data_IF_573112284124
#
_entry.id   IF_573112284124
#
_cell.length_a   1.000
_cell.length_b   1.000
_cell.length_c   1.000
_cell.angle_alpha   90.00
_cell.angle_beta   90.00
_cell.angle_gamma   90.00
#
_symmetry.space_group_name_H-M   'P 1'
#
loop_
_entity.id
_entity.type
_entity.pdbx_description
1 polymer ?
#
# COMPACT_ATOMS: atom_id res chain seq x y z
N UNK A 1 -5.21 -6.53 9.03
CA UNK A 1 -4.36 -5.13 10.00
C UNK A 1 -3.14 -5.01 9.82
N UNK A 2 -2.91 -3.76 9.58
CA UNK A 2 -1.59 -3.02 8.96
C UNK A 2 -0.47 -3.29 10.41
N UNK A 3 0.61 -3.58 10.15
CA UNK A 3 1.71 -3.68 10.58
C UNK A 3 2.85 -3.20 9.93
N UNK A 4 3.29 -2.44 10.82
CA UNK A 4 4.67 -1.26 10.55
C UNK A 4 5.38 -2.06 11.67
N UNK A 5 6.63 -2.30 11.18
CA UNK A 5 8.03 -2.87 11.65
C UNK A 5 8.97 -1.26 11.62
N UNK A 6 8.67 -0.79 12.72
CA UNK A 6 10.01 0.16 12.84
C UNK A 6 11.25 -0.07 13.08
N UNK A 7 11.56 -1.25 13.12
CA UNK A 7 13.00 -1.71 13.60
C UNK A 7 13.72 -1.87 12.16
N UNK A 8 13.08 -2.50 10.95
CA UNK A 8 13.33 -2.56 9.70
C UNK A 8 12.69 -1.95 8.79
N UNK A 9 11.42 -1.01 9.01
CA UNK A 9 10.99 0.05 8.36
C UNK A 9 10.36 -0.78 7.15
N UNK A 10 9.21 -1.49 7.97
CA UNK A 10 8.49 -2.46 6.69
C UNK A 10 7.46 -2.23 7.21
N UNK A 11 6.03 -1.96 6.23
CA UNK A 11 4.56 -1.69 6.14
C UNK A 11 4.14 -3.26 5.35
N UNK A 12 3.56 -4.06 6.20
CA UNK A 12 2.91 -4.93 5.62
C UNK A 12 1.74 -4.32 5.71
N UNK A 13 0.80 -4.54 4.56
CA UNK A 13 -0.48 -4.01 4.20
C UNK A 13 -1.47 -5.73 4.19
N UNK A 14 -2.18 -5.91 4.09
CA UNK A 14 -3.08 -6.64 3.63
C UNK A 14 -4.13 -6.62 2.83
N UNK A 15 -4.56 -7.25 1.71
CA UNK A 15 -5.64 -7.45 0.49
C UNK A 15 -6.35 -6.27 1.02
N UNK A 16 -7.29 -6.19 2.03
CA UNK A 16 -8.67 -5.15 2.48
C UNK A 16 -8.48 -4.45 2.75
N UNK A 17 -6.47 -4.25 3.41
CA UNK A 17 -6.02 -2.79 3.41
C UNK A 17 -5.15 -1.83 2.19
N UNK A 18 -4.91 -2.60 1.56
CA UNK A 18 -4.64 -2.03 0.09
C UNK A 18 -5.89 -1.79 -0.99
N UNK A 19 -6.84 -2.27 -1.22
CA UNK A 19 -8.18 -2.07 -1.10
C UNK A 19 -8.98 -0.84 -0.33
N UNK A 20 -8.85 -0.57 0.70
CA UNK A 20 -9.21 0.45 1.38
C UNK A 20 -8.14 1.81 1.18
N UNK A 21 -7.54 1.57 0.55
CA UNK A 21 -6.22 2.69 0.49
C UNK A 21 -6.63 3.44 -0.74
N UNK A 22 -7.50 2.62 -1.84
CA UNK A 22 -8.10 2.23 -3.22
C UNK A 22 -8.78 2.94 -3.09
N UNK A 23 -9.77 2.50 -2.71
CA UNK A 23 -11.13 3.03 -2.31
C UNK A 23 -11.47 4.64 -1.87
N UNK A 24 -10.23 4.65 -0.82
CA UNK A 24 -10.45 6.50 -1.03
C UNK A 24 -9.62 6.94 -1.75
N UNK A 25 -9.31 6.51 -2.50
CA UNK A 25 -8.42 7.17 -4.03
C UNK A 25 -9.15 7.40 -5.08
N UNK A 26 -9.73 6.41 -5.36
CA UNK A 26 -10.53 6.42 -7.20
C UNK A 26 -11.73 5.59 -7.11
N UNK A 27 -12.61 5.70 -7.37
CA UNK A 27 -13.67 4.78 -7.90
C UNK A 27 -14.03 3.46 -7.72
N UNK A 28 -13.95 2.70 -6.56
CA UNK A 28 -13.90 1.20 -6.47
C UNK A 28 -14.45 0.83 -8.07
N UNK A 29 -13.14 -0.07 -8.20
CA UNK A 29 -13.61 -0.71 -9.24
C UNK A 29 -14.45 -1.71 -9.40
N UNK A 30 -15.98 -2.44 -10.05
CA UNK A 30 -16.55 -3.14 -9.36
C UNK A 30 -15.93 -4.75 -9.79
N UNK A 31 -14.46 -4.96 -9.82
CA UNK A 31 -13.82 -6.14 -9.22
C UNK A 31 -12.69 -5.95 -8.68
N UNK A 32 -12.12 -6.00 -7.15
CA UNK A 32 -11.46 -5.92 -6.39
C UNK A 32 -9.63 -6.26 -6.87
N UNK A 33 -8.58 -5.26 -7.11
CA UNK A 33 -7.50 -5.65 -7.79
C UNK A 33 -6.61 -6.62 -6.80
N UNK A 34 -5.98 -7.12 -7.44
CA UNK A 34 -5.07 -7.95 -6.90
C UNK A 34 -3.96 -7.56 -6.20
N UNK A 35 -3.09 -8.16 -5.47
CA UNK A 35 -1.93 -7.37 -4.70
C UNK A 35 -0.80 -6.69 -5.40
N UNK A 36 -0.60 -7.27 -6.71
CA UNK A 36 0.10 -6.84 -7.75
C UNK A 36 0.69 -5.41 -7.78
N UNK A 37 -0.98 -5.11 -8.41
CA UNK A 37 -2.03 -3.99 -8.59
C UNK A 37 -1.08 -3.05 -8.23
N UNK A 38 -1.61 -3.28 -6.75
CA UNK A 38 -0.67 -2.12 -5.72
C UNK A 38 0.76 -2.36 -5.69
N UNK A 39 1.47 -3.45 -5.40
CA UNK A 39 2.82 -3.36 -5.78
C UNK A 39 3.14 -2.50 -6.85
N UNK A 40 2.80 -2.45 -7.75
CA UNK A 40 3.17 -1.66 -9.28
C UNK A 40 3.16 -0.29 -9.07
N UNK A 41 1.72 -0.45 -8.44
CA UNK A 41 1.52 1.60 -7.44
C UNK A 41 2.95 2.02 -6.38
N UNK A 42 2.90 1.52 -5.98
CA UNK A 42 3.89 1.66 -5.08
C UNK A 42 5.67 2.07 -5.86
N UNK A 43 5.99 0.74 -6.18
CA UNK A 43 6.69 1.00 -7.06
C UNK A 43 6.97 2.40 -8.11
N UNK A 44 5.82 2.52 -8.71
CA UNK A 44 5.75 3.94 -9.89
C UNK A 44 5.70 4.81 -8.38
N UNK A 45 5.45 5.11 -7.45
CA UNK A 45 5.71 5.83 -6.05
C UNK A 45 6.81 6.01 -5.82
N UNK A 46 8.00 5.10 -6.00
CA UNK A 46 9.01 4.87 -5.71
C UNK A 46 9.66 4.54 -4.19
N UNK A 47 8.92 3.49 -3.77
CA UNK A 47 8.39 2.74 -2.87
C UNK A 47 9.14 1.28 -2.61
N UNK A 48 10.00 0.90 -2.15
CA UNK A 48 10.39 -0.63 -2.13
C UNK A 48 9.39 -1.20 -2.06
N UNK A 49 9.06 -2.72 -3.17
CA UNK A 49 8.26 -3.41 -2.25
C UNK A 49 9.09 -4.45 -2.02
N UNK A 50 9.05 -5.06 -0.81
CA UNK A 50 10.39 -6.09 -0.08
C UNK A 50 9.64 -7.49 -0.75
N UNK A 51 8.39 -7.35 -0.61
CA UNK A 51 7.56 -8.91 -0.65
C UNK A 51 6.18 -8.74 -1.63
N UNK A 52 5.52 -9.72 -2.12
CA UNK A 52 4.31 -9.42 -2.56
C UNK A 52 3.97 -11.02 -2.85
N UNK A 53 2.50 -11.40 -2.49
CA UNK A 53 1.51 -12.78 -2.35
C UNK A 53 0.14 -11.82 -2.36
N UNK A 54 -0.79 -13.22 -2.38
CA UNK A 54 -1.91 -12.90 -2.80
C UNK A 54 -2.80 -12.17 -1.91
N UNK A 55 -2.66 -12.24 -0.62
CA UNK A 55 -3.01 -11.47 0.49
C UNK A 55 -2.44 -10.93 1.21
N UNK A 56 -0.96 -10.74 0.92
CA UNK A 56 -0.30 -9.52 1.58
C UNK A 56 0.72 -9.11 0.87
N UNK A 57 0.97 -7.78 1.51
CA UNK A 57 2.30 -7.07 0.22
C UNK A 57 3.22 -6.01 1.37
N UNK A 58 3.95 -6.26 1.04
CA UNK A 58 5.37 -5.58 1.98
C UNK A 58 5.98 -4.68 1.58
N UNK A 59 6.35 -3.55 2.36
CA UNK A 59 6.67 -2.38 1.63
C UNK A 59 7.94 -1.40 2.43
N UNK A 60 8.84 -1.08 2.15
CA UNK A 60 9.81 -0.66 2.88
C UNK A 60 9.38 1.05 2.55
N UNK A 61 9.12 2.40 3.37
CA UNK A 61 8.59 3.07 4.16
C UNK A 61 8.54 3.66 5.02
N UNK A 62 9.28 4.77 5.36
CA UNK A 62 9.09 5.53 6.80
C UNK A 62 7.79 5.72 7.60
N UNK A 63 8.36 5.90 8.60
CA UNK A 63 7.23 6.13 9.46
C UNK A 63 6.41 7.74 9.11
N UNK A 64 6.72 8.27 8.72
CA UNK A 64 6.07 9.47 8.38
C UNK A 64 5.37 9.30 6.98
N UNK A 65 5.83 9.06 6.27
CA UNK A 65 5.41 8.33 4.98
C UNK A 65 4.07 7.78 4.97
N UNK A 66 4.13 6.24 5.90
CA UNK A 66 3.20 5.53 5.98
C UNK A 66 1.71 6.24 6.55
N UNK A 67 1.70 7.20 7.09
CA UNK A 67 0.17 7.71 7.36
C UNK A 67 -0.24 8.12 5.70
N UNK A 68 0.60 8.93 4.65
CA UNK A 68 0.30 9.44 3.41
C UNK A 68 -0.08 8.06 2.50
N UNK A 69 0.68 6.81 2.64
CA UNK A 69 0.68 6.07 1.69
C UNK A 69 -0.80 5.05 2.15
N UNK A 70 -1.21 5.39 3.52
CA UNK A 70 -2.38 4.72 3.88
C UNK A 70 -3.45 5.80 3.63
N UNK A 71 -3.47 7.09 3.98
CA UNK A 71 -4.42 8.37 3.25
C UNK A 71 -5.25 8.43 1.92
N UNK A 72 -3.98 7.68 1.35
CA UNK A 72 -4.62 7.85 -0.30
C UNK A 72 -4.05 9.26 -0.68
N UNK A 73 -3.53 10.08 0.29
CA UNK A 73 -3.71 11.60 0.34
C UNK A 73 -2.34 12.17 -1.08
N UNK A 74 -1.61 10.92 -1.15
CA UNK A 74 -0.74 11.26 -2.38
C UNK A 74 -0.74 11.23 -4.22
N UNK A 75 -2.11 10.97 -3.97
CA UNK A 75 -2.32 11.42 -5.38
C UNK A 75 -2.96 12.91 -5.89
N UNK A 76 -2.70 13.91 -5.30
CA UNK A 76 -2.81 15.44 -5.65
C UNK A 76 -1.29 15.82 -5.79
N UNK A 77 -0.30 16.11 -6.03
CA UNK A 77 0.67 16.43 -6.63
C UNK A 77 1.75 16.17 -7.79
#
# INVERSE_FOLDING_TARGET
MTEYNRETGILTLTLNEAHSFHSTSDRMPETAPPMEFYAEKLRKFGYEVTHISADKLEVKAPENEIWELLSGQHIYL
#
